data_IF_385871417721
#
_entry.id   IF_385871417721
#
_cell.length_a   1.000
_cell.length_b   1.000
_cell.length_c   1.000
_cell.angle_alpha   90.00
_cell.angle_beta   90.00
_cell.angle_gamma   90.00
#
_symmetry.space_group_name_H-M   'P 1'
#
loop_
_entity.id
_entity.type
_entity.pdbx_description
1 polymer ?
#
# COMPACT_ATOMS: atom_id res chain seq x y z
N UNK A 1 -11.09 14.16 -7.50
CA UNK A 1 -9.75 13.66 -8.53
C UNK A 1 -9.44 12.22 -7.85
N UNK A 2 -9.54 10.93 -8.98
CA UNK A 2 -9.29 9.98 -8.09
C UNK A 2 -7.66 9.74 -8.11
N UNK A 3 -6.84 9.40 -7.29
CA UNK A 3 -5.39 8.85 -6.87
C UNK A 3 -5.35 8.12 -7.85
N UNK A 4 -4.70 8.48 -8.62
CA UNK A 4 -4.16 7.35 -9.76
C UNK A 4 -2.38 7.02 -10.00
N UNK A 5 -1.99 6.38 -9.94
CA UNK A 5 -0.11 6.10 -9.89
C UNK A 5 -0.51 5.37 -11.37
N UNK A 6 0.61 5.32 -11.92
CA UNK A 6 0.61 4.37 -13.61
C UNK A 6 2.38 4.44 -13.59
N UNK A 7 2.92 2.70 -12.98
CA UNK A 7 4.33 2.18 -12.82
C UNK A 7 4.24 1.59 -14.25
N UNK A 8 5.71 1.93 -15.14
CA UNK A 8 6.36 0.92 -16.16
C UNK A 8 6.91 -0.27 -15.50
N UNK A 9 6.33 -1.18 -16.37
CA UNK A 9 7.13 -2.62 -15.49
C UNK A 9 7.96 -2.99 -16.95
N UNK A 10 8.11 -2.19 -18.02
CA UNK A 10 9.27 -2.92 -18.72
C UNK A 10 8.01 -3.69 -20.00
N UNK A 11 8.87 -3.60 -21.59
CA UNK A 11 7.98 -4.65 -22.66
C UNK A 11 6.23 -3.74 -23.24
N UNK A 12 6.71 -2.22 -22.67
CA UNK A 12 5.27 -1.53 -23.02
C UNK A 12 4.11 -1.96 -22.12
N UNK A 13 4.29 -2.84 -20.74
CA UNK A 13 3.60 -2.96 -19.89
C UNK A 13 3.05 -1.55 -18.54
N UNK A 14 2.19 -1.38 -18.18
CA UNK A 14 1.85 -0.81 -17.12
C UNK A 14 1.54 -1.14 -16.41
N UNK A 15 1.59 -1.02 -14.76
CA UNK A 15 0.49 -0.38 -13.77
C UNK A 15 -0.67 -0.22 -13.39
N UNK A 16 -1.35 0.10 -13.27
CA UNK A 16 -2.40 1.35 -12.86
C UNK A 16 -3.04 1.06 -11.71
N UNK A 17 -2.84 1.89 -10.68
CA UNK A 17 -3.82 1.75 -8.98
C UNK A 17 -4.05 3.08 -9.17
N UNK A 18 -4.74 3.43 -7.94
CA UNK A 18 -5.27 2.08 -7.27
C UNK A 18 -6.72 3.17 -6.89
N UNK A 19 -7.80 2.27 -6.58
CA UNK A 19 -9.17 2.93 -5.73
C UNK A 19 -8.92 3.38 -4.53
N UNK A 20 -9.33 3.99 -3.39
CA UNK A 20 -9.21 3.60 -2.25
C UNK A 20 -10.44 3.42 -1.49
N UNK A 21 -11.07 2.54 -0.60
CA UNK A 21 -12.55 1.95 -0.17
C UNK A 21 -11.96 1.37 1.20
N UNK A 22 -12.38 2.33 2.01
CA UNK A 22 -12.00 1.85 3.51
C UNK A 22 -12.97 0.42 3.51
N UNK A 23 -12.54 -0.71 3.36
CA UNK A 23 -13.70 -1.44 4.24
C UNK A 23 -12.27 -3.07 4.08
N UNK A 24 -12.62 -3.65 5.16
CA UNK A 24 -12.15 -5.13 5.31
C UNK A 24 -12.07 -6.71 4.38
N UNK A 25 -13.16 -5.92 3.37
CA UNK A 25 -13.69 -6.73 2.34
C UNK A 25 -12.72 -6.99 1.50
N UNK A 26 -12.18 -8.28 1.50
CA UNK A 26 -11.53 -9.18 0.46
C UNK A 26 -12.35 -9.44 -0.64
N UNK A 27 -13.13 -8.38 -1.31
CA UNK A 27 -13.78 -9.08 -2.89
C UNK A 27 -13.20 -8.83 -4.31
N UNK A 28 -13.84 -9.56 -5.47
CA UNK A 28 -13.37 -9.53 -6.42
C UNK A 28 -13.38 -7.59 -6.54
N UNK A 29 -12.63 -7.59 -7.90
CA UNK A 29 -13.01 -6.07 -8.85
C UNK A 29 -14.47 -5.19 -9.41
N UNK A 30 -14.82 -4.49 -8.84
CA UNK A 30 -15.82 -3.90 -9.18
C UNK A 30 -15.72 -3.28 -10.58
N UNK A 31 -16.95 -3.37 -11.03
CA UNK A 31 -16.97 -2.49 -12.72
C UNK A 31 -16.89 -0.76 -12.22
N UNK A 32 -17.02 -0.57 -11.08
CA UNK A 32 -17.11 0.73 -10.79
C UNK A 32 -15.29 1.15 -10.70
N UNK A 33 -14.89 0.48 -10.19
CA UNK A 33 -13.51 0.88 -9.52
C UNK A 33 -12.57 0.37 -11.07
N UNK A 34 -13.37 -0.59 -12.08
CA UNK A 34 -12.20 -0.55 -13.45
C UNK A 34 -12.12 0.80 -14.15
N UNK A 35 -13.48 1.22 -14.19
CA UNK A 35 -14.06 2.38 -15.26
C UNK A 35 -13.55 3.64 -14.62
N UNK A 36 -13.23 3.75 -12.89
CA UNK A 36 -12.82 5.07 -12.74
C UNK A 36 -11.01 5.10 -12.54
N UNK A 37 -10.45 4.04 -12.44
CA UNK A 37 -8.80 3.74 -13.00
C UNK A 37 -8.53 3.70 -14.43
N UNK A 38 -9.65 3.50 -15.35
CA UNK A 38 -9.20 3.27 -17.05
C UNK A 38 -9.77 4.51 -17.37
N UNK A 39 -10.54 5.28 -17.10
CA UNK A 39 -11.13 6.69 -17.66
C UNK A 39 -10.18 7.49 -16.84
N UNK A 40 -9.83 7.59 -15.89
CA UNK A 40 -8.22 8.52 -15.32
C UNK A 40 -7.34 8.29 -15.94
N UNK A 41 -6.77 7.20 -16.41
CA UNK A 41 -5.71 6.62 -17.22
C UNK A 41 -5.85 7.12 -18.75
N UNK A 42 -6.52 7.06 -18.99
CA UNK A 42 -7.36 7.50 -20.81
C UNK A 42 -6.89 9.16 -20.33
N UNK A 43 -7.62 9.53 -19.56
CA UNK A 43 -7.75 11.85 -19.35
C UNK A 43 -6.32 11.64 -19.42
N UNK A 44 -5.62 11.34 -19.04
CA UNK A 44 -4.52 11.55 -18.60
C UNK A 44 -3.16 11.54 -19.85
N UNK A 45 -3.26 10.45 -20.67
CA UNK A 45 -2.70 10.27 -21.55
C UNK A 45 -3.53 9.10 -22.50
N UNK A 46 -4.31 9.48 -23.53
CA UNK A 46 -5.34 9.11 -24.38
C UNK A 46 -4.78 7.98 -25.58
N UNK A 47 -3.40 7.62 -25.47
CA UNK A 47 -2.89 6.55 -26.04
C UNK A 47 -2.94 4.99 -25.30
N UNK A 48 -3.77 5.07 -23.87
CA UNK A 48 -4.05 4.19 -23.49
C UNK A 48 -5.73 3.85 -23.79
N UNK A 49 -6.25 4.50 -24.39
CA UNK A 49 -7.79 3.93 -24.48
C UNK A 49 -7.36 2.45 -25.35
N UNK A 50 -5.94 2.62 -25.84
CA UNK A 50 -6.08 1.52 -27.04
C UNK A 50 -5.21 0.32 -26.45
N UNK A 51 -4.76 0.75 -25.26
CA UNK A 51 -4.06 -0.43 -24.63
C UNK A 51 -4.71 -1.92 -24.24
N UNK A 52 -4.46 -2.96 -24.33
CA UNK A 52 -5.06 -4.03 -23.94
C UNK A 52 -5.00 -4.27 -22.04
N UNK A 53 -6.45 -4.52 -21.90
CA UNK A 53 -6.12 -5.03 -20.39
C UNK A 53 -5.71 -6.60 -20.10
N UNK A 54 -4.69 -6.36 -19.70
CA UNK A 54 -3.52 -8.04 -19.67
C UNK A 54 -4.42 -8.27 -17.96
N UNK A 55 -4.33 -7.65 -17.05
CA UNK A 55 -5.09 -8.51 -15.94
C UNK A 55 -5.21 -7.71 -14.80
N UNK A 56 -6.39 -7.74 -13.88
CA UNK A 56 -6.60 -7.15 -13.18
C UNK A 56 -6.68 -8.02 -11.54
N UNK A 57 -6.47 -6.87 -10.76
CA UNK A 57 -6.27 -7.40 -9.47
C UNK A 57 -7.29 -6.61 -8.04
N UNK A 58 -7.69 -7.05 -6.93
CA UNK A 58 -7.82 -5.87 -6.08
C UNK A 58 -7.30 -6.78 -4.60
N UNK A 59 -6.68 -6.06 -3.65
CA UNK A 59 -6.29 -7.02 -2.51
C UNK A 59 -6.75 -5.48 -0.86
N UNK A 60 -6.58 -5.59 0.48
CA UNK A 60 -6.48 -5.38 1.15
C UNK A 60 -5.31 -4.97 1.73
N UNK A 61 -4.57 -3.33 1.90
CA UNK A 61 -3.75 -2.39 2.35
C UNK A 61 -3.71 -2.96 3.52
N UNK A 62 -2.67 -3.50 4.34
CA UNK A 62 -2.84 -3.04 6.02
C UNK A 62 -2.81 -1.82 6.41
N UNK A 63 -3.40 -1.44 7.11
CA UNK A 63 -3.92 0.17 7.50
C UNK A 63 -4.66 0.28 8.96
N UNK A 64 -3.56 1.26 9.69
CA UNK A 64 -4.65 1.43 10.91
C UNK A 64 -5.39 2.32 11.08
N UNK A 65 -6.61 2.58 11.88
CA UNK A 65 -7.53 3.90 11.35
C UNK A 65 -6.93 5.24 11.38
N UNK A 66 -5.67 5.43 11.77
CA UNK A 66 -5.02 6.99 11.74
C UNK A 66 -4.25 6.61 10.30
N UNK A 67 -4.04 5.48 9.85
CA UNK A 67 -3.33 5.20 8.60
C UNK A 67 -1.78 5.41 8.66
N UNK A 68 -1.32 5.65 10.24
CA UNK A 68 0.02 5.31 10.84
C UNK A 68 0.49 3.82 11.07
N UNK A 69 1.90 3.71 10.47
CA UNK A 69 2.38 2.22 11.07
C UNK A 69 2.64 1.91 12.44
N UNK A 70 2.91 0.99 12.73
CA UNK A 70 2.84 0.95 14.03
C UNK A 70 4.03 -0.48 13.87
N UNK A 71 4.54 -0.21 15.12
CA UNK A 71 5.51 -1.64 15.59
C UNK A 71 5.09 -2.09 16.49
N UNK A 72 5.24 -3.51 17.08
CA UNK A 72 4.21 -4.31 17.89
C UNK A 72 5.05 -5.24 18.38
N UNK A 73 5.66 -5.32 19.42
CA UNK A 73 6.44 -6.43 20.16
C UNK A 73 5.56 -7.39 20.99
N UNK A 74 5.74 -8.92 20.76
CA UNK A 74 5.21 -9.56 21.80
C UNK A 74 5.82 -10.79 21.71
N UNK A 75 6.35 -10.94 22.95
CA UNK A 75 7.87 -11.71 23.46
C UNK A 75 8.87 -11.58 22.33
N UNK A 76 9.32 -12.99 22.07
CA UNK A 76 10.41 -12.98 20.60
C UNK A 76 10.14 -12.50 19.06
N UNK A 77 8.45 -12.17 18.55
CA UNK A 77 7.94 -11.43 17.91
C UNK A 77 7.78 -9.92 17.91
N UNK A 78 8.96 -9.83 16.50
CA UNK A 78 8.59 -8.24 16.22
C UNK A 78 7.61 -7.87 15.20
N UNK A 79 6.29 -7.14 15.04
CA UNK A 79 5.50 -6.75 13.89
C UNK A 79 5.53 -5.46 13.16
N UNK A 80 6.08 -5.28 12.04
CA UNK A 80 5.84 -4.02 11.67
C UNK A 80 4.74 -4.24 10.30
N UNK A 81 3.87 -3.17 10.93
CA UNK A 81 2.82 -3.47 9.95
C UNK A 81 1.94 -1.66 9.73
N UNK A 82 0.93 -1.51 8.77
CA UNK A 82 0.05 -0.62 8.25
C UNK A 82 0.62 0.90 8.13
N UNK A 83 1.91 0.15 7.08
CA UNK A 83 2.23 1.40 6.05
C UNK A 83 1.42 2.26 4.91
N UNK A 84 0.42 1.06 4.87
CA UNK A 84 -1.16 1.44 4.41
C UNK A 84 -0.42 2.23 2.53
N UNK A 85 -0.47 2.94 2.23
CA UNK A 85 0.00 3.65 0.80
C UNK A 85 1.47 3.93 0.51
N UNK A 86 2.06 4.25 1.65
CA UNK A 86 3.78 4.69 1.96
C UNK A 86 4.49 3.78 1.61
N UNK A 87 4.35 2.80 1.60
CA UNK A 87 5.66 1.17 2.04
C UNK A 87 6.74 1.61 1.47
N UNK A 88 6.86 2.51 0.10
CA UNK A 88 8.32 2.69 -0.42
C UNK A 88 8.96 3.46 0.53
N UNK A 89 7.99 4.58 0.61
CA UNK A 89 8.58 6.14 1.13
C UNK A 89 9.28 5.72 3.00
N UNK A 90 8.28 5.09 4.03
CA UNK A 90 8.45 4.25 5.28
C UNK A 90 9.11 3.42 5.59
N UNK A 91 9.22 2.36 4.54
CA UNK A 91 9.65 1.25 4.95
C UNK A 91 11.53 1.49 5.43
N UNK A 92 12.39 1.77 5.10
CA UNK A 92 13.83 2.41 5.67
C UNK A 92 13.49 2.91 6.87
N UNK A 93 12.33 3.84 6.98
CA UNK A 93 12.69 4.25 8.79
C UNK A 93 12.20 3.14 9.25
N UNK A 94 10.87 2.75 8.99
CA UNK A 94 10.73 1.84 9.91
C UNK A 94 11.19 0.37 10.44
N UNK A 95 12.20 -0.07 9.43
CA UNK A 95 13.46 -0.51 9.36
C UNK A 95 14.21 -0.37 10.34
N UNK A 96 14.77 0.75 10.32
CA UNK A 96 15.88 1.49 11.25
C UNK A 96 15.19 1.40 12.65
N UNK A 97 14.03 1.90 12.99
CA UNK A 97 13.38 1.51 14.11
C UNK A 97 12.86 0.60 14.99
N UNK A 98 12.83 -0.75 13.66
CA UNK A 98 12.96 -1.82 14.07
C UNK A 98 14.08 -2.36 14.50
N UNK A 99 15.60 -2.07 13.90
CA UNK A 99 16.62 -2.64 13.70
C UNK A 99 16.88 -1.92 15.42
N UNK A 100 16.82 -0.65 15.38
CA UNK A 100 17.17 -0.05 16.89
C UNK A 100 16.46 -0.88 17.90
N UNK A 101 15.40 -0.96 18.12
CA UNK A 101 14.60 -1.79 19.34
C UNK A 101 15.16 -3.04 19.32
N UNK A 102 15.77 -3.46 18.48
CA UNK A 102 16.03 -4.76 18.54
C UNK A 102 17.80 -5.08 18.90
N UNK A 103 18.52 -4.17 18.64
CA UNK A 103 19.20 -3.55 19.11
C UNK A 103 20.33 -3.44 20.37
N UNK A 104 19.03 -2.15 20.75
CA UNK A 104 19.43 -1.17 22.05
C UNK A 104 17.82 -1.85 22.82
N UNK A 105 17.36 -1.85 22.51
CA UNK A 105 15.82 -2.04 23.70
C UNK A 105 14.96 -0.32 23.63
N UNK A 106 15.62 0.70 22.94
CA UNK A 106 14.55 1.99 22.31
C UNK A 106 13.34 1.39 21.57
N UNK A 107 12.17 2.46 22.54
CA UNK A 107 11.36 1.87 21.98
C UNK A 107 11.12 3.58 21.35
N UNK A 108 10.98 3.00 19.99
CA UNK A 108 10.09 4.36 18.57
C UNK A 108 9.14 4.51 18.90
N UNK A 109 8.79 6.11 18.50
CA UNK A 109 7.32 6.49 18.47
C UNK A 109 6.33 5.76 18.05
N UNK A 110 6.51 4.83 16.80
CA UNK A 110 5.15 4.17 16.12
C UNK A 110 4.78 2.82 17.28
N UNK A 111 5.73 2.80 18.07
CA UNK A 111 6.01 1.61 18.97
C UNK A 111 4.41 1.46 19.71
N UNK A 112 3.28 1.14 19.73
CA UNK A 112 2.14 0.96 20.49
C UNK A 112 2.12 0.19 21.31
N UNK A 113 2.77 -1.16 21.11
CA UNK A 113 2.53 -2.33 22.38
C UNK A 113 3.74 -2.91 22.61
N UNK A 114 4.24 -2.89 23.61
CA UNK A 114 5.64 -3.99 24.11
C UNK A 114 5.27 -5.23 25.23
N UNK A 115 4.75 -6.36 24.78
CA UNK A 115 4.21 -8.20 26.08
C UNK A 115 5.95 -8.49 26.01
N UNK A 116 6.48 -8.32 26.61
CA UNK A 116 7.81 -9.44 26.61
C UNK A 116 7.22 -10.85 27.08
#
# INVERSE_FOLDING_TARGET
SIPLYIVPRGDGIFKLGATMIESDRRGGITARSVLELLSAAYALLPAFGEAALLETGADARPAFPDNLPRLRRHGRKLFANGLYRHGFLLAPAVAAMAASHLDTGAIPEFMDEVLL
#
